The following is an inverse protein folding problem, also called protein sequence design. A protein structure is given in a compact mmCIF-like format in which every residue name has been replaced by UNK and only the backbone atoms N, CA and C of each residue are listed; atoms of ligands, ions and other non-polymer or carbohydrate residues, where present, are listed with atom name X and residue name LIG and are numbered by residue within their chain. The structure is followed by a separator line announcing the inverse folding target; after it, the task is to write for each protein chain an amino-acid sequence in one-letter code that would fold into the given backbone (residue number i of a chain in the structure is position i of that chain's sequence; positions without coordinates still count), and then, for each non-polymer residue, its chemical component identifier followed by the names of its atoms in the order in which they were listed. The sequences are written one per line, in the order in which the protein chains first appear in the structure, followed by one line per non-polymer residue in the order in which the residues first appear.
data_IF_414700744333
#
_entry.id   IF_414700744333
#
_cell.length_a   1.000
_cell.length_b   1.000
_cell.length_c   1.000
_cell.angle_alpha   90.00
_cell.angle_beta   90.00
_cell.angle_gamma   90.00
#
_symmetry.space_group_name_H-M   'P 1'
#
loop_
_entity.id
_entity.type
_entity.pdbx_description
1 polymer ?
#
# COMPACT_ATOMS: atom_id res chain seq x y z
N UNK A 1 6.51 28.64 11.32
CA UNK A 1 6.30 27.40 10.88
C UNK A 1 6.31 26.79 12.28
N UNK A 2 5.47 25.93 12.80
CA UNK A 2 5.53 25.40 14.16
C UNK A 2 7.25 24.41 13.99
N UNK A 3 7.87 24.55 14.83
CA UNK A 3 9.38 23.36 14.76
C UNK A 3 8.32 22.30 14.93
N UNK A 4 8.29 21.30 14.59
CA UNK A 4 7.99 20.02 14.79
C UNK A 4 8.89 19.25 16.01
N UNK A 5 9.11 18.83 16.84
CA UNK A 5 9.83 18.38 18.23
C UNK A 5 9.59 16.80 18.19
N UNK A 6 8.76 15.94 17.42
CA UNK A 6 9.07 14.92 17.16
C UNK A 6 8.67 14.34 16.11
N UNK A 7 8.47 12.79 15.98
CA UNK A 7 7.45 12.48 14.39
C UNK A 7 5.90 12.28 15.02
N UNK A 8 5.44 12.52 13.88
CA UNK A 8 3.77 12.14 14.17
C UNK A 8 3.21 11.73 13.04
N UNK A 9 1.70 11.04 13.35
CA UNK A 9 1.53 10.62 12.11
C UNK A 9 -0.09 11.94 11.48
N UNK A 10 -0.13 12.33 11.27
CA UNK A 10 -0.50 13.69 10.95
C UNK A 10 -1.98 13.03 9.74
N UNK A 11 -2.60 12.13 9.85
CA UNK A 11 -3.38 11.12 9.55
C UNK A 11 -3.77 9.53 9.80
N UNK A 12 -4.61 9.82 10.83
CA UNK A 12 -4.78 8.47 11.31
C UNK A 12 -5.39 7.43 10.24
N UNK A 13 -4.37 6.54 9.56
CA UNK A 13 -4.74 5.96 8.39
C UNK A 13 -5.88 6.40 7.22
N UNK A 14 -5.56 7.76 6.46
CA UNK A 14 -5.89 7.61 5.15
C UNK A 14 -6.78 7.12 4.64
N UNK A 15 -8.31 6.37 4.79
CA UNK A 15 -8.74 5.85 3.32
C UNK A 15 -8.70 6.70 2.20
N UNK A 16 -7.86 5.95 1.36
CA UNK A 16 -7.43 6.24 0.22
C UNK A 16 -8.52 5.86 -0.92
N UNK A 17 -9.52 4.83 -0.52
CA UNK A 17 -10.71 4.27 -1.07
C UNK A 17 -11.32 2.95 -0.63
N UNK A 18 -11.91 2.04 -1.36
CA UNK A 18 -12.62 1.10 -0.75
C UNK A 18 -12.26 -0.32 -2.12
N UNK A 19 -11.94 -1.27 -1.75
CA UNK A 19 -12.05 -2.55 -2.83
C UNK A 19 -12.79 -3.42 -2.26
N UNK A 20 -13.41 -4.48 -3.45
CA UNK A 20 -14.32 -5.35 -2.51
C UNK A 20 -14.10 -6.26 -3.50
N UNK A 21 -13.28 -7.85 -3.05
CA UNK A 21 -13.12 -8.53 -3.14
C UNK A 21 -13.78 -10.36 -3.17
N UNK A 22 -14.35 -11.19 -3.58
CA UNK A 22 -14.38 -12.77 -3.21
C UNK A 22 -13.45 -12.64 -1.66
N UNK A 23 -14.49 -13.38 -0.57
CA UNK A 23 -13.53 -13.84 0.47
C UNK A 23 -12.81 -14.61 0.66
N UNK A 24 -12.24 -15.40 -0.30
CA UNK A 24 -11.61 -16.38 -0.30
C UNK A 24 -9.99 -15.65 -0.95
N UNK A 25 -10.05 -14.37 -0.96
CA UNK A 25 -8.40 -13.70 -1.72
C UNK A 25 -8.17 -13.28 -0.41
N UNK A 26 -9.49 -12.51 0.65
CA UNK A 26 -8.97 -12.30 2.24
C UNK A 26 -8.67 -13.87 3.20
N UNK A 27 -8.90 -14.47 3.22
CA UNK A 27 -9.17 -15.38 3.91
C UNK A 27 -8.93 -16.74 3.53
N UNK A 28 -7.95 -17.61 3.57
CA UNK A 28 -7.50 -18.98 3.04
C UNK A 28 -9.19 -19.89 3.25
N UNK A 29 -9.27 -20.42 2.11
CA UNK A 29 -10.81 -21.31 2.44
C UNK A 29 -11.96 -20.68 2.54
N UNK A 30 -11.89 -18.85 2.78
CA UNK A 30 -13.25 -18.15 2.69
C UNK A 30 -14.03 -18.73 1.68
N UNK A 31 -15.33 -18.88 1.43
CA UNK A 31 -16.37 -19.43 0.85
C UNK A 31 -16.38 -20.97 0.48
N UNK A 32 -15.59 -21.69 1.06
CA UNK A 32 -15.14 -23.18 0.78
C UNK A 32 -16.21 -23.74 1.26
N UNK A 33 -16.71 -24.94 0.49
CA UNK A 33 -17.57 -25.80 0.66
C UNK A 33 -17.22 -27.55 1.25
N UNK A 34 -18.34 -27.92 1.56
CA UNK A 34 -17.87 -29.23 1.69
C UNK A 34 -19.06 -30.24 1.12
N UNK A 35 -18.74 -31.75 1.30
CA UNK A 35 -19.53 -32.57 0.22
C UNK A 35 -20.66 -32.92 0.82
N UNK A 36 -21.48 -32.16 1.87
CA UNK A 36 -22.75 -31.84 2.26
C UNK A 36 -23.28 -30.91 2.00
N UNK A 37 -22.76 -29.46 2.01
CA UNK A 37 -23.06 -28.60 1.92
C UNK A 37 -21.79 -28.04 0.67
N UNK A 38 -22.97 -28.24 -0.69
CA UNK A 38 -22.02 -27.67 -1.99
C UNK A 38 -22.07 -26.19 -2.42
N UNK A 39 -23.39 -26.25 -2.04
CA UNK A 39 -23.84 -24.51 -2.11
C UNK A 39 -23.67 -23.34 -0.73
N UNK A 40 -22.43 -22.49 -0.47
CA UNK A 40 -22.39 -21.85 0.37
C UNK A 40 -22.79 -20.65 -0.08
N UNK A 41 -22.91 -19.63 0.49
CA UNK A 41 -23.09 -18.02 0.35
C UNK A 41 -21.73 -17.57 -0.13
N UNK A 42 -21.38 -16.60 -1.03
CA UNK A 42 -20.15 -15.89 -2.01
C UNK A 42 -20.59 -15.05 -1.28
N UNK A 43 -19.36 -14.51 -0.22
CA UNK A 43 -19.21 -13.69 0.36
C UNK A 43 -18.43 -12.81 -0.36
N UNK A 44 -18.46 -11.49 -0.55
CA UNK A 44 -17.25 -10.53 -0.69
C UNK A 44 -17.00 -9.59 0.08
N UNK A 45 -15.76 -9.34 0.61
CA UNK A 45 -15.44 -8.60 1.75
C UNK A 45 -14.78 -6.86 0.84
N UNK A 46 -15.41 -6.11 1.89
CA UNK A 46 -15.04 -4.72 1.68
C UNK A 46 -13.84 -4.13 2.35
N UNK A 47 -12.65 -3.85 1.90
CA UNK A 47 -11.49 -3.59 2.29
C UNK A 47 -11.25 -2.02 2.02
N UNK A 48 -10.78 -1.31 3.55
CA UNK A 48 -10.02 -0.08 2.86
C UNK A 48 -8.70 -0.30 2.22
N UNK A 49 -8.48 0.76 1.85
CA UNK A 49 -6.90 0.91 0.86
C UNK A 49 -6.23 2.39 1.77
N UNK A 50 -5.28 1.90 2.54
CA UNK A 50 -4.88 2.99 3.53
C UNK A 50 -3.74 3.61 2.91
N UNK A 51 -3.43 4.29 2.76
CA UNK A 51 -2.17 5.22 3.07
C UNK A 51 -1.37 5.97 4.42
N UNK A 52 -0.41 6.24 5.08
CA UNK A 52 0.02 6.28 6.12
C UNK A 52 0.48 7.70 5.72
N UNK A 53 0.36 9.24 6.29
CA UNK A 53 1.45 10.39 6.45
C UNK A 53 1.65 10.73 7.60
N UNK A 54 3.86 11.02 7.42
CA UNK A 54 4.12 10.99 8.38
C UNK A 54 4.51 11.82 8.67
N UNK A 55 4.77 12.81 10.23
CA UNK A 55 5.79 14.16 9.82
C UNK A 55 7.21 14.08 10.48
N UNK A 56 8.03 13.53 10.04
CA UNK A 56 9.29 13.58 10.21
C UNK A 56 9.67 15.16 10.66
N UNK A 57 10.62 15.09 11.73
CA UNK A 57 11.53 16.23 12.42
C UNK A 57 12.13 16.72 11.24
N UNK A 58 13.10 15.90 10.98
CA UNK A 58 14.33 15.79 10.03
C UNK A 58 13.78 15.67 8.55
N UNK A 59 13.24 14.69 8.38
CA UNK A 59 13.28 14.29 7.05
C UNK A 59 11.93 15.04 5.97
N UNK A 60 10.94 15.45 6.98
CA UNK A 60 9.59 16.11 6.30
C UNK A 60 8.61 15.12 6.06
N UNK A 61 7.75 15.31 5.07
CA UNK A 61 6.54 14.47 5.05
C UNK A 61 7.01 13.27 4.31
N UNK A 62 6.78 12.02 4.91
CA UNK A 62 6.89 10.86 4.43
C UNK A 62 5.10 10.17 4.58
N UNK A 63 5.32 9.96 2.80
CA UNK A 63 3.92 9.19 2.56
C UNK A 63 4.07 6.99 2.71
N UNK A 64 3.37 6.71 3.43
CA UNK A 64 3.54 5.08 3.13
C UNK A 64 2.29 4.48 2.23
N UNK A 65 2.60 3.74 1.55
CA UNK A 65 1.65 3.51 0.46
C UNK A 65 0.88 4.34 -0.41
N UNK A 66 0.44 4.06 -1.23
CA UNK A 66 -0.36 4.92 -2.72
C UNK A 66 -1.93 5.03 -2.75
N UNK A 67 -2.33 3.97 -2.39
CA UNK A 67 -3.64 3.28 -3.26
C UNK A 67 -3.76 3.13 -4.40
N UNK A 68 -4.90 2.48 -4.98
CA UNK A 68 -5.19 2.03 -6.05
C UNK A 68 -5.12 3.35 -7.53
N UNK A 69 -4.89 4.67 -7.05
CA UNK A 69 -4.32 5.65 -7.70
C UNK A 69 -5.95 6.20 -8.75
N UNK A 70 -5.88 7.24 -8.96
CA UNK A 70 -7.00 8.14 -9.85
C UNK A 70 -7.41 7.58 -11.08
N UNK A 71 -6.54 6.72 -11.74
CA UNK A 71 -7.41 5.83 -13.26
C UNK A 71 -7.72 4.60 -13.14
N UNK A 72 -7.99 4.54 -11.59
CA UNK A 72 -8.83 3.09 -11.60
C UNK A 72 -10.15 3.14 -11.82
N UNK A 73 -11.05 2.19 -12.24
CA UNK A 73 -10.66 1.33 -13.12
C UNK A 73 -9.93 1.02 -14.40
N UNK A 74 -9.60 2.11 -15.05
CA UNK A 74 -9.48 2.04 -16.45
C UNK A 74 -7.75 1.73 -16.56
N UNK A 75 -7.55 1.69 -15.70
CA UNK A 75 -5.88 1.36 -15.80
C UNK A 75 -5.79 -0.60 -15.32
N UNK A 76 -6.60 -0.87 -14.91
CA UNK A 76 -6.71 -2.31 -14.62
C UNK A 76 -7.35 -3.38 -15.49
N UNK A 77 -8.14 -2.22 -16.51
CA UNK A 77 -9.66 -2.79 -16.69
C UNK A 77 -10.84 -3.95 -16.31
N UNK A 78 -11.52 -3.65 -17.10
CA UNK A 78 -13.47 -4.36 -17.08
C UNK A 78 -13.04 -6.09 -15.78
N UNK A 79 -11.78 -7.22 -16.58
CA UNK A 79 -11.68 -8.41 -16.34
C UNK A 79 -11.31 -7.95 -14.47
N UNK A 80 -9.89 -7.53 -14.50
CA UNK A 80 -9.37 -7.18 -12.70
C UNK A 80 -10.49 -6.29 -12.40
N UNK A 81 -10.91 -5.35 -12.53
CA UNK A 81 -12.22 -4.71 -11.66
C UNK A 81 -13.31 -5.67 -11.31
N UNK A 82 -13.15 -6.80 -11.94
CA UNK A 82 -14.63 -7.27 -11.67
C UNK A 82 -14.07 -8.61 -10.22
N UNK A 83 -12.96 -8.78 -10.70
CA UNK A 83 -12.22 -9.64 -9.29
C UNK A 83 -12.01 -8.75 -7.97
N UNK A 84 -11.44 -7.47 -7.70
CA UNK A 84 -11.13 -6.29 -7.36
C UNK A 84 -11.28 -5.02 -7.37
N UNK A 85 -12.95 -4.87 -7.62
CA UNK A 85 -13.54 -4.10 -7.28
C UNK A 85 -13.83 -2.55 -6.42
N UNK A 86 -12.95 -2.00 -7.14
CA UNK A 86 -13.40 -0.12 -6.68
C UNK A 86 -14.48 0.14 -6.25
N UNK A 87 -15.47 0.23 -4.94
CA UNK A 87 -16.57 0.58 -4.25
C UNK A 87 -16.50 1.61 -3.61
N UNK A 88 -17.47 2.42 -3.47
CA UNK A 88 -17.36 3.46 -2.28
C UNK A 88 -16.95 4.48 -2.48
N UNK A 89 -16.49 4.83 -4.01
CA UNK A 89 -15.32 6.17 -4.67
C UNK A 89 -15.84 7.19 -5.16
N UNK A 90 -15.85 8.16 -4.45
CA UNK A 90 -15.43 9.75 -5.08
C UNK A 90 -14.27 10.56 -4.58
N UNK A 91 -13.99 11.57 -5.94
CA UNK A 91 -12.67 12.04 -5.86
C UNK A 91 -11.93 12.64 -4.40
N UNK A 92 -13.24 13.06 -3.30
CA UNK A 92 -12.42 12.61 -2.03
C UNK A 92 -12.13 11.63 -1.11
N UNK A 93 -11.67 10.52 -1.74
CA UNK A 93 -10.76 9.56 -1.77
C UNK A 93 -9.28 9.76 -2.14
N UNK A 94 -9.53 10.27 -3.32
CA UNK A 94 -8.00 10.20 -3.80
C UNK A 94 -7.35 10.40 -2.86
N UNK A 95 -5.83 10.28 -3.07
CA UNK A 95 -4.49 10.43 -2.11
C UNK A 95 -4.42 11.97 -2.19
N UNK A 96 -4.32 13.04 -3.20
CA UNK A 96 -4.02 14.36 -2.86
C UNK A 96 -5.22 15.00 -2.14
N UNK A 97 -6.82 14.33 -2.31
CA UNK A 97 -7.63 15.01 -1.52
C UNK A 97 -7.34 14.54 -0.36
N UNK A 98 -6.87 13.34 0.38
CA UNK A 98 -6.79 12.88 1.11
C UNK A 98 -5.00 13.69 1.74
N UNK A 99 -4.30 13.74 1.19
CA UNK A 99 -3.14 14.46 1.95
C UNK A 99 -3.85 15.87 2.65
N UNK A 100 -4.49 16.57 1.30
CA UNK A 100 -5.09 17.53 1.52
C UNK A 100 -5.64 18.15 2.83
N UNK A 101 -6.94 17.13 3.19
CA UNK A 101 -7.81 17.47 4.46
C UNK A 101 -6.45 17.52 5.57
N UNK A 102 -5.52 16.99 6.08
CA UNK A 102 -4.59 17.50 6.60
C UNK A 102 -3.69 18.48 7.03
N UNK A 103 -4.19 19.46 5.72
CA UNK A 103 -3.16 20.89 5.74
C UNK A 103 -2.14 20.68 5.06
N UNK A 104 -1.84 19.33 4.05
CA UNK A 104 -0.44 19.42 3.30
C UNK A 104 -0.98 19.35 1.90
N UNK A 105 0.20 19.88 1.44
CA UNK A 105 -0.04 19.46 -0.39
C UNK A 105 0.88 17.85 -1.04
N UNK A 106 0.27 17.40 -1.54
CA UNK A 106 0.91 16.10 -2.38
C UNK A 106 1.96 16.36 -2.99
N UNK A 107 3.03 17.73 -3.23
CA UNK A 107 3.66 17.89 -3.10
C UNK A 107 4.44 18.54 -2.25
N UNK A 108 4.29 18.66 -0.50
CA UNK A 108 4.78 18.41 0.05
C UNK A 108 6.18 17.30 0.74
N UNK A 109 5.86 16.22 0.46
CA UNK A 109 5.83 14.79 0.48
C UNK A 109 7.46 14.68 -0.17
N UNK A 110 8.15 14.18 0.45
CA UNK A 110 10.13 14.35 0.78
C UNK A 110 10.25 12.65 0.32
N UNK A 111 9.64 11.97 0.61
CA UNK A 111 9.64 10.42 0.64
C UNK A 111 8.77 9.50 0.54
N UNK A 112 8.41 8.42 -0.53
CA UNK A 112 7.16 7.49 -0.22
C UNK A 112 7.94 6.34 -0.02
N UNK A 113 7.29 5.39 0.65
CA UNK A 113 7.72 4.15 0.86
C UNK A 113 6.72 2.73 0.51
N UNK A 114 6.51 2.12 0.01
CA UNK A 114 5.84 1.36 -0.69
C UNK A 114 5.93 -0.65 0.22
N UNK A 115 5.06 -0.49 0.99
CA UNK A 115 5.26 -2.15 1.57
C UNK A 115 5.44 -3.21 0.47
N UNK A 116 5.02 -3.18 -0.80
CA UNK A 116 4.97 -3.97 -1.74
C UNK A 116 4.49 -3.62 -3.24
N UNK A 117 3.88 -3.59 -4.37
CA UNK A 117 4.20 -3.16 -5.45
C UNK A 117 2.71 -3.54 -6.46
N UNK A 118 1.69 -4.10 -5.57
CA UNK A 118 0.63 -4.58 -6.21
C UNK A 118 -0.32 -3.23 -6.38
N UNK A 119 -1.66 -3.37 -7.08
CA UNK A 119 -1.67 -2.54 -8.12
C UNK A 119 -2.57 -1.43 -6.98
N UNK A 120 -3.35 -1.59 -5.31
CA UNK A 120 -3.84 -0.73 -4.70
C UNK A 120 -2.71 -0.27 -3.63
N UNK A 121 -1.59 -0.65 -3.71
CA UNK A 121 -0.28 -0.39 -2.80
C UNK A 121 0.44 0.77 -3.23
N UNK A 122 0.60 0.17 -5.21
CA UNK A 122 1.38 1.56 -6.02
C UNK A 122 1.01 1.67 -6.72
N UNK A 123 -0.31 2.09 -7.11
CA UNK A 123 -1.46 2.14 -8.35
C UNK A 123 -1.20 4.12 -8.31
N UNK A 124 -0.86 4.50 -6.89
CA UNK A 124 -1.46 5.92 -7.04
C UNK A 124 0.17 6.52 -6.98
N UNK A 125 1.44 5.81 -7.41
CA UNK A 125 2.57 6.52 -7.41
C UNK A 125 2.92 8.17 -8.56
N UNK A 126 1.84 7.92 -9.66
CA UNK A 126 1.58 8.80 -10.58
C UNK A 126 2.33 10.29 -10.65
N UNK A 127 1.58 11.02 -9.36
CA UNK A 127 2.46 12.18 -8.98
C UNK A 127 3.51 12.39 -8.56
N UNK A 128 4.25 11.39 -8.67
CA UNK A 128 5.88 10.96 -7.94
C UNK A 128 6.88 11.10 -8.98
N UNK A 129 6.34 10.91 -10.41
CA UNK A 129 7.08 11.03 -11.92
C UNK A 129 7.82 12.08 -11.37
N UNK A 130 9.27 12.47 -11.94
CA UNK A 130 9.83 13.35 -12.30
C UNK A 130 10.27 14.01 -11.21
N UNK A 131 9.76 13.52 -10.08
CA UNK A 131 9.72 15.46 -8.65
C UNK A 131 11.62 14.77 -8.12
N UNK A 132 11.99 13.52 -8.61
CA UNK A 132 13.03 12.87 -7.75
C UNK A 132 13.19 12.63 -6.38
N UNK A 133 11.84 12.65 -5.54
CA UNK A 133 12.15 12.22 -4.15
C UNK A 133 12.33 10.91 -3.95
N UNK A 134 13.09 10.06 -3.23
CA UNK A 134 12.96 8.68 -2.99
C UNK A 134 11.48 7.93 -2.51
N UNK A 135 11.72 7.10 -3.55
CA UNK A 135 10.25 5.82 -3.52
C UNK A 135 11.42 4.42 -3.17
N UNK A 136 10.95 4.13 -1.92
CA UNK A 136 11.73 3.14 -1.37
C UNK A 136 10.68 1.95 -1.24
N UNK A 137 11.14 0.64 -1.99
CA UNK A 137 11.15 -0.46 -1.74
C UNK A 137 12.15 -1.79 -1.46
N UNK A 138 11.56 -2.92 -1.24
CA UNK A 138 12.30 -3.93 -1.03
C UNK A 138 12.67 -4.51 -2.53
N UNK A 139 13.84 -4.70 -2.47
CA UNK A 139 14.89 -5.29 -3.86
C UNK A 139 14.18 -6.37 -4.39
N UNK A 140 13.59 -7.13 -3.60
CA UNK A 140 13.00 -8.66 -4.04
C UNK A 140 11.80 -8.09 -4.59
N UNK A 141 11.06 -7.01 -4.04
CA UNK A 141 9.96 -6.75 -4.77
C UNK A 141 10.12 -5.76 -5.72
N UNK A 142 11.09 -4.96 -5.94
CA UNK A 142 11.52 -4.58 -7.59
C UNK A 142 11.70 -5.19 -8.09
N UNK A 143 12.61 -6.29 -8.19
CA UNK A 143 12.93 -7.31 -9.16
C UNK A 143 12.06 -8.42 -9.52
N UNK A 144 11.17 -8.64 -8.57
CA UNK A 144 9.88 -9.46 -9.29
C UNK A 144 8.91 -8.94 -9.68
N UNK A 145 8.45 -7.73 -9.32
CA UNK A 145 7.67 -6.59 -10.25
C UNK A 145 7.94 -6.44 -11.49
N UNK A 146 9.39 -6.22 -11.68
CA UNK A 146 9.67 -5.55 -13.18
C UNK A 146 9.80 -6.75 -13.74
N UNK A 147 10.59 -8.25 -13.39
CA UNK A 147 10.70 -9.23 -14.23
C UNK A 147 8.68 -9.82 -14.20
N UNK A 148 8.34 -9.66 -13.68
CA UNK A 148 6.62 -10.37 -13.57
C UNK A 148 5.78 -9.83 -14.89
N UNK A 149 6.18 -8.35 -14.92
CA UNK A 149 5.55 -7.32 -16.04
C UNK A 149 6.49 -7.97 -17.48
N UNK A 150 7.52 -8.18 -17.23
CA UNK A 150 8.60 -7.79 -18.60
C UNK A 150 7.90 -9.39 -19.20
N UNK A 151 8.16 -9.98 -18.13
CA UNK A 151 7.82 -12.04 -18.80
C UNK A 151 6.50 -12.35 -18.76
N UNK A 152 5.67 -11.28 -18.82
CA UNK A 152 3.87 -11.51 -18.83
C UNK A 152 3.39 -12.60 -17.93
N UNK A 153 3.92 -13.10 -17.01
CA UNK A 153 3.70 -13.78 -15.75
C UNK A 153 2.54 -13.48 -14.73
N UNK A 154 2.64 -11.65 -14.44
CA UNK A 154 1.76 -11.33 -13.87
C UNK A 154 0.63 -11.39 -13.99
N UNK A 155 -1.00 -11.51 -13.13
CA UNK A 155 -1.81 -11.94 -12.87
C UNK A 155 -2.75 -10.73 -13.36
N UNK A 156 -2.19 -9.61 -13.11
CA UNK A 156 -2.84 -8.30 -13.20
C UNK A 156 -2.57 -7.45 -12.00
N UNK A 157 -1.81 -7.61 -10.93
CA UNK A 157 -1.95 -6.83 -9.82
C UNK A 157 -0.57 -5.93 -9.90
N UNK A 158 0.25 -6.57 -10.74
CA UNK A 158 1.73 -5.47 -11.12
C UNK A 158 1.67 -4.71 -12.14
N UNK A 159 1.29 -3.66 -12.16
CA UNK A 159 0.78 -2.50 -13.35
C UNK A 159 1.95 -1.97 -13.77
N UNK A 160 2.25 -1.88 -15.39
CA UNK A 160 3.34 -1.17 -15.86
C UNK A 160 3.58 0.53 -15.85
N UNK A 161 2.22 0.61 -15.21
CA UNK A 161 2.67 2.19 -15.11
C UNK A 161 3.60 2.64 -14.46
N UNK A 162 3.31 2.00 -12.97
CA UNK A 162 4.41 2.70 -12.20
C UNK A 162 5.77 1.97 -12.74
N UNK A 163 5.75 1.17 -13.16
CA UNK A 163 7.47 0.14 -13.40
C UNK A 163 7.92 0.89 -14.33
N UNK A 164 8.57 2.23 -14.19
CA UNK A 164 8.90 3.17 -14.92
C UNK A 164 10.00 3.88 -14.26
N UNK A 165 11.02 4.18 -15.54
CA UNK A 165 12.06 5.21 -15.61
C UNK A 165 12.65 6.37 -14.67
N UNK A 166 11.08 7.02 -14.47
CA UNK A 166 11.04 8.23 -13.88
C UNK A 166 10.54 8.35 -12.48
N UNK A 167 10.22 7.24 -11.82
CA UNK A 167 10.26 7.37 -10.64
C UNK A 167 11.80 7.12 -10.19
N UNK A 168 12.28 7.92 -8.58
CA UNK A 168 13.32 7.15 -8.20
C UNK A 168 13.35 6.68 -7.34
N UNK A 169 13.38 5.33 -7.35
CA UNK A 169 13.55 3.85 -6.87
C UNK A 169 14.41 3.75 -6.28
N UNK A 170 14.34 3.35 -4.37
CA UNK A 170 15.54 3.37 -3.72
C UNK A 170 15.43 2.08 -3.01
N UNK A 171 16.10 0.73 -3.91
CA UNK A 171 15.66 -0.01 -3.29
C UNK A 171 16.36 -0.23 -1.61
N UNK A 172 15.90 -1.02 -1.00
CA UNK A 172 15.90 -1.45 0.32
C UNK A 172 16.44 -2.73 0.46
N UNK A 173 17.55 -3.24 1.29
CA UNK A 173 17.76 -4.61 1.59
C UNK A 173 18.22 -5.06 2.88
N UNK A 174 18.34 -6.44 2.79
CA UNK A 174 18.10 -7.03 3.65
C UNK A 174 16.79 -7.29 4.64
N UNK A 175 16.81 -8.07 6.03
CA UNK A 175 15.99 -7.81 7.06
C UNK A 175 15.32 -6.75 7.36
N UNK A 176 15.79 -6.00 7.90
CA UNK A 176 16.05 -4.54 8.49
C UNK A 176 16.41 -3.23 7.87
N UNK A 177 15.32 -2.27 7.74
CA UNK A 177 16.02 -1.39 7.09
C UNK A 177 15.89 0.33 7.90
N UNK A 178 16.37 0.87 8.41
CA UNK A 178 16.26 3.04 9.30
C UNK A 178 15.99 3.64 7.97
N UNK A 179 14.60 3.64 7.80
CA UNK A 179 14.59 4.89 6.76
C UNK A 179 14.70 6.34 7.46
N UNK A 180 14.79 6.61 8.37
CA UNK A 180 14.58 7.96 9.37
C UNK A 180 14.38 7.05 10.93
N UNK A 181 14.88 7.94 12.08
CA UNK A 181 15.23 8.06 13.48
C UNK A 181 13.32 7.28 13.53
N UNK A 182 13.29 6.10 13.97
CA UNK A 182 12.19 5.51 14.64
C UNK A 182 11.07 5.30 13.42
N UNK A 183 11.38 5.34 12.30
CA UNK A 183 10.91 4.91 11.00
C UNK A 183 11.41 3.98 10.07
N UNK A 184 10.91 2.61 10.62
CA UNK A 184 11.91 1.84 10.35
C UNK A 184 10.84 0.41 9.26
N UNK A 185 11.79 -0.37 8.72
CA UNK A 185 10.80 -1.44 7.58
C UNK A 185 11.97 -2.67 8.14
N UNK A 186 10.81 -4.06 8.28
CA UNK A 186 10.69 -4.60 8.31
C UNK A 186 10.64 -6.03 7.05
N UNK A 187 11.55 -6.56 6.39
CA UNK A 187 11.53 -7.61 5.23
C UNK A 187 10.32 -8.60 5.99
N UNK A 188 9.18 -8.70 5.50
CA UNK A 188 7.98 -9.87 6.05
C UNK A 188 7.82 -10.49 4.55
N UNK A 189 8.64 -11.66 3.99
CA UNK A 189 8.00 -11.98 2.49
C UNK A 189 6.54 -13.36 3.00
N UNK A 190 6.05 -12.96 2.38
CA UNK A 190 4.80 -14.26 2.43
C UNK A 190 3.76 -13.89 0.93
N UNK A 191 3.32 -12.97 0.67
CA UNK A 191 2.32 -12.51 0.44
C UNK A 191 2.66 -11.67 -1.06
N UNK A 192 3.89 -10.97 -0.90
CA UNK A 192 4.67 -10.79 -2.23
C UNK A 192 6.41 -11.44 -1.70
N UNK A 193 7.12 -11.75 -2.96
CA UNK A 193 8.40 -11.88 -2.27
C UNK A 193 9.35 -10.79 -1.24
N UNK A 194 8.91 -9.47 -1.31
CA UNK A 194 9.79 -8.40 -1.17
C UNK A 194 8.35 -7.73 -0.12
N UNK A 195 7.45 -7.84 0.35
CA UNK A 195 6.56 -7.66 1.15
C UNK A 195 7.60 -6.96 2.41
N UNK A 196 7.10 -5.62 2.70
CA UNK A 196 8.19 -5.09 3.89
C UNK A 196 6.58 -4.28 4.74
N UNK A 197 6.93 -4.70 6.60
CA UNK A 197 6.10 -3.50 6.95
C UNK A 197 6.59 -2.70 7.56
N UNK A 198 5.71 -1.82 7.94
CA UNK A 198 6.60 -0.59 8.32
C UNK A 198 6.36 -0.34 9.72
N UNK A 199 7.31 0.15 10.83
CA UNK A 199 7.08 0.41 12.20
C UNK A 199 7.21 1.87 11.77
N UNK A 200 6.53 2.34 13.07
CA UNK A 200 6.75 4.22 13.06
C UNK A 200 6.23 3.86 14.83
N UNK A 201 7.95 4.67 15.51
CA UNK A 201 7.68 5.19 16.92
C UNK A 201 7.42 6.47 17.35
N UNK A 202 6.21 6.48 17.60
CA UNK A 202 5.27 7.69 18.21
C UNK A 202 6.21 7.96 19.44
N UNK A 203 5.98 9.88 20.23
CA UNK A 203 6.52 9.80 21.64
C UNK A 203 5.55 9.82 22.10
N UNK A 204 4.18 9.79 21.80
CA UNK A 204 2.75 9.76 23.06
C UNK A 204 2.65 8.59 22.59
N UNK A 205 1.96 7.54 21.68
CA UNK A 205 1.31 6.40 21.16
C UNK A 205 2.20 5.17 21.44
N UNK A 206 3.41 5.49 21.40
CA UNK A 206 4.34 4.29 21.46
C UNK A 206 4.57 3.80 20.10
N UNK A 207 4.78 2.74 19.57
CA UNK A 207 5.21 1.82 18.57
C UNK A 207 3.84 1.25 18.07
N UNK A 208 3.82 1.85 16.63
CA UNK A 208 2.76 1.51 15.67
C UNK A 208 3.42 0.48 14.54
N UNK A 209 3.06 -0.68 13.83
CA UNK A 209 3.15 -1.79 13.21
C UNK A 209 1.85 -1.67 11.89
N UNK A 210 2.62 -0.92 10.92
CA UNK A 210 1.82 -0.91 9.33
C UNK A 210 1.95 -2.37 8.52
N UNK A 211 1.16 -3.20 8.76
CA UNK A 211 1.20 -4.44 8.45
C UNK A 211 0.97 -4.63 6.34
N UNK A 212 0.48 -3.51 6.18
CA UNK A 212 0.63 -4.02 4.23
C UNK A 212 -0.73 -5.64 4.76
N UNK A 213 0.07 -5.90 3.06
CA UNK A 213 -0.42 -7.70 3.43
C UNK A 213 -0.24 -8.26 3.71
N UNK A 214 1.06 -8.24 4.64
CA UNK A 214 1.18 -9.35 5.75
C UNK A 214 -0.35 -10.05 6.12
N UNK A 215 -0.93 -9.04 6.39
CA UNK A 215 -2.47 -9.38 7.24
C UNK A 215 -3.58 -8.23 6.58
N UNK A 216 -4.51 -8.88 5.55
CA UNK A 216 -5.53 -7.95 5.10
C UNK A 216 -6.57 -8.11 5.73
N UNK A 217 -6.67 -8.99 6.89
CA UNK A 217 -7.95 -8.94 7.88
C UNK A 217 -7.53 -9.27 9.18
N UNK A 218 -8.30 -8.96 10.10
CA UNK A 218 -8.08 -8.99 11.99
C UNK A 218 -7.94 -10.70 12.30
N UNK A 219 -8.48 -11.57 11.21
CA UNK A 219 -8.48 -13.12 11.42
C UNK A 219 -7.48 -13.61 10.89
N UNK A 220 -6.89 -12.90 9.39
CA UNK A 220 -5.56 -13.21 9.49
C UNK A 220 -4.14 -13.31 10.54
N UNK A 221 -4.03 -12.49 11.39
CA UNK A 221 -3.33 -12.82 12.55
C UNK A 221 -4.00 -13.37 14.00
N UNK A 222 -5.35 -13.32 13.63
CA UNK A 222 -5.85 -14.17 14.76
C UNK A 222 -6.16 -15.84 14.97
N UNK A 223 -6.64 -16.15 13.83
CA UNK A 223 -6.73 -17.33 13.07
C UNK A 223 -5.43 -18.04 12.43
N UNK A 224 -4.29 -17.85 11.75
CA UNK A 224 -3.35 -18.36 11.05
C UNK A 224 -2.01 -18.37 11.92
#
# INVERSE_FOLDING_TARGET
MASLTSTDLVNQAPAVGNLEADEGWMKRGGNGTTLSNQNTERLRRKLIMLSILIEHPTEGLILYETGAGDNYPEVVGAPINDIFARVDHDKSLELSAQIKKTGHDIKDVKAVIIGHLHLDHAGGLDPFRNTGIPIYAHELELKYAFYAVATKTDLGVYLPHYLTFDLNWVPIHGSYYEIAPGVNLHHSPGHTPGLCVMQVNLKESGTWIFTSDQYHVKENWEDD
#
